data_IF_466822669757
#
_entry.id   IF_466822669757
#
_cell.length_a   1.000
_cell.length_b   1.000
_cell.length_c   1.000
_cell.angle_alpha   90.00
_cell.angle_beta   90.00
_cell.angle_gamma   90.00
#
_symmetry.space_group_name_H-M   'P 1'
#
loop_
_entity.id
_entity.type
_entity.pdbx_description
1 polymer ?
#
# COMPACT_ATOMS: atom_id res chain seq x y z
N UNK A 1 -4.87 6.62 4.37
CA UNK A 1 -6.00 6.59 4.39
C UNK A 1 -6.15 7.80 2.95
N UNK A 2 -7.37 8.41 2.70
CA UNK A 2 -7.95 8.63 0.97
C UNK A 2 -8.52 9.85 1.21
N UNK A 3 -8.64 10.54 0.32
CA UNK A 3 -9.31 12.01 0.22
C UNK A 3 -10.36 12.06 -1.09
N UNK A 4 -11.35 11.81 -1.00
CA UNK A 4 -12.73 11.91 -1.64
C UNK A 4 -12.83 13.01 -2.08
N UNK A 5 -12.72 14.02 -1.38
CA UNK A 5 -13.78 15.48 -1.33
C UNK A 5 -13.32 15.85 -2.89
N UNK A 6 -14.24 16.50 -3.15
CA UNK A 6 -14.63 17.55 -4.33
C UNK A 6 -14.02 18.42 -4.71
N UNK A 7 -13.74 18.99 -3.33
CA UNK A 7 -12.37 20.38 -3.11
C UNK A 7 -11.19 20.15 -3.59
N UNK A 8 -10.65 18.96 -3.60
CA UNK A 8 -9.48 18.80 -3.19
C UNK A 8 -8.98 17.61 -4.06
N UNK A 9 -7.81 17.16 -4.55
CA UNK A 9 -7.29 16.56 -5.52
C UNK A 9 -7.49 14.36 -5.29
N UNK A 10 -8.69 13.44 -5.51
CA UNK A 10 -8.64 12.68 -5.27
C UNK A 10 -7.62 11.70 -5.04
N UNK A 11 -6.95 11.65 -3.72
CA UNK A 11 -5.46 10.73 -3.21
C UNK A 11 -6.26 9.84 -2.19
N UNK A 12 -4.41 8.80 -2.53
CA UNK A 12 -4.41 8.02 -1.44
C UNK A 12 -3.03 8.09 -0.74
N UNK A 13 -2.39 7.84 0.65
CA UNK A 13 -1.51 7.57 1.07
C UNK A 13 -1.52 6.01 1.93
N UNK A 14 -1.23 5.36 1.61
CA UNK A 14 -1.28 3.94 2.07
C UNK A 14 0.11 3.17 2.90
N UNK A 15 0.26 2.97 3.95
CA UNK A 15 1.41 2.58 4.12
C UNK A 15 1.29 0.53 4.83
N UNK A 16 2.14 0.19 2.90
CA UNK A 16 2.14 -1.35 3.30
C UNK A 16 2.83 -2.03 4.92
N UNK A 17 2.77 -2.86 5.29
CA UNK A 17 3.20 -4.03 6.69
C UNK A 17 4.65 -3.92 6.55
N UNK A 18 4.40 -5.16 4.80
CA UNK A 18 5.64 -5.45 4.14
C UNK A 18 5.60 -5.25 2.82
N UNK A 19 7.00 -4.82 2.31
CA UNK A 19 7.17 -5.08 1.14
C UNK A 19 8.32 -5.38 0.47
N UNK A 20 8.37 -6.18 -0.35
CA UNK A 20 9.37 -7.00 -1.53
C UNK A 20 9.88 -6.25 -2.58
N UNK A 21 11.19 -6.38 -2.64
CA UNK A 21 11.84 -5.88 -4.32
C UNK A 21 12.01 -7.55 -4.83
N UNK A 22 11.06 -7.89 -6.08
CA UNK A 22 11.31 -9.16 -6.27
C UNK A 22 12.25 -9.23 -7.58
N UNK A 23 13.17 -9.94 -7.81
CA UNK A 23 13.78 -10.36 -8.67
C UNK A 23 14.00 -11.53 -9.62
N UNK A 24 13.28 -11.10 -11.05
CA UNK A 24 13.11 -12.25 -11.87
C UNK A 24 14.14 -13.33 -12.20
N UNK A 25 15.28 -12.65 -11.89
CA UNK A 25 16.41 -13.30 -12.41
C UNK A 25 17.06 -14.58 -11.45
N UNK A 26 16.42 -14.72 -10.16
CA UNK A 26 16.68 -15.67 -9.48
C UNK A 26 17.58 -15.25 -8.37
N UNK A 27 17.80 -13.75 -8.11
CA UNK A 27 18.62 -13.28 -6.84
C UNK A 27 17.32 -13.57 -6.02
N UNK A 28 17.56 -13.15 -4.42
CA UNK A 28 17.08 -13.42 -3.41
C UNK A 28 16.08 -12.24 -3.53
N UNK A 29 14.61 -12.00 -3.28
CA UNK A 29 13.90 -11.11 -2.79
C UNK A 29 14.16 -10.23 -1.53
N UNK A 30 14.50 -8.57 -1.95
CA UNK A 30 15.17 -7.65 -0.97
C UNK A 30 13.73 -7.17 -0.06
N UNK A 31 14.23 -7.20 1.17
CA UNK A 31 13.09 -6.91 2.12
C UNK A 31 13.15 -4.74 2.14
N UNK A 32 12.12 -4.32 1.81
CA UNK A 32 12.43 -3.18 1.37
C UNK A 32 11.28 -2.37 2.88
N UNK A 33 12.19 -1.40 3.35
CA UNK A 33 11.37 -0.70 4.69
C UNK A 33 11.69 0.82 4.16
N UNK A 34 10.15 1.60 4.55
CA UNK A 34 9.98 2.70 5.13
C UNK A 34 9.22 3.34 3.58
N UNK A 35 8.08 2.96 3.00
CA UNK A 35 7.81 3.25 1.66
C UNK A 35 6.89 3.44 2.29
N UNK A 36 5.78 4.58 1.81
CA UNK A 36 4.32 4.61 1.61
C UNK A 36 3.86 4.18 -0.20
N UNK A 37 2.79 3.95 -0.29
CA UNK A 37 2.14 4.15 -1.64
C UNK A 37 0.91 5.02 -1.56
N UNK A 38 1.58 5.68 -2.82
CA UNK A 38 0.71 7.29 -3.05
C UNK A 38 0.56 6.65 -4.32
N UNK A 39 -0.77 8.28 -4.86
CA UNK A 39 -1.29 8.25 -5.81
C UNK A 39 -2.83 8.54 -5.98
N UNK A 40 -3.37 8.70 -7.06
CA UNK A 40 -4.93 8.71 -7.11
C UNK A 40 -5.53 7.40 -7.71
N UNK A 41 -6.79 7.34 -6.79
CA UNK A 41 -7.71 6.40 -7.10
C UNK A 41 -7.16 5.78 -8.94
N UNK A 42 -7.94 6.59 -9.50
CA UNK A 42 -7.87 6.45 -10.79
C UNK A 42 -6.86 5.59 -11.63
N UNK A 43 -5.36 6.51 -11.18
CA UNK A 43 -4.75 6.13 -11.77
C UNK A 43 -3.93 4.01 -11.44
N UNK A 44 -4.55 4.55 -9.80
CA UNK A 44 -3.89 2.81 -9.53
C UNK A 44 -4.85 1.78 -10.13
N UNK A 45 -6.50 2.09 -10.37
CA UNK A 45 -7.40 0.89 -10.98
C UNK A 45 -6.89 1.05 -12.21
N UNK A 46 -6.69 2.16 -13.09
CA UNK A 46 -6.20 1.75 -14.88
C UNK A 46 -4.92 1.20 -15.00
N UNK A 47 -4.20 0.56 -13.67
CA UNK A 47 -2.75 0.23 -13.92
C UNK A 47 -2.78 -1.17 -13.63
N UNK A 48 -3.81 -1.48 -13.08
CA UNK A 48 -4.33 -2.95 -12.88
C UNK A 48 -4.20 -3.69 -14.01
N UNK A 49 -3.25 -4.60 -14.28
CA UNK A 49 -2.95 -5.62 -15.44
C UNK A 49 -3.21 -7.07 -15.50
N UNK A 50 -3.35 -7.68 -14.18
CA UNK A 50 -3.79 -8.62 -13.62
C UNK A 50 -4.68 -8.96 -12.32
N UNK A 51 -5.46 -9.68 -11.90
CA UNK A 51 -5.90 -10.29 -11.04
C UNK A 51 -5.88 -11.83 -10.63
N UNK A 52 -5.77 -12.25 -9.57
CA UNK A 52 -5.23 -13.95 -9.28
C UNK A 52 -7.07 -14.31 -9.27
N UNK A 53 -7.28 -15.23 -8.85
CA UNK A 53 -8.74 -16.34 -8.90
C UNK A 53 -8.96 -16.48 -7.33
N UNK A 54 -7.38 -16.42 -6.48
CA UNK A 54 -8.20 -16.77 -5.09
C UNK A 54 -8.35 -15.37 -4.38
N UNK A 55 -9.30 -15.10 -3.19
CA UNK A 55 -9.81 -13.44 -2.49
C UNK A 55 -9.05 -13.88 -1.25
N UNK A 56 -8.64 -12.61 -0.59
CA UNK A 56 -8.31 -12.47 0.88
C UNK A 56 -9.40 -11.48 1.47
N UNK A 57 -9.51 -11.97 2.83
CA UNK A 57 -10.76 -11.17 3.60
C UNK A 57 -9.81 -10.45 4.48
N UNK A 58 -9.84 -8.64 4.73
CA UNK A 58 -9.37 -7.86 5.16
C UNK A 58 -10.96 -7.41 6.48
N UNK A 59 -10.77 -7.98 7.84
CA UNK A 59 -11.24 -7.30 8.36
C UNK A 59 -10.56 -6.18 9.29
N UNK A 60 -11.81 -4.57 9.22
CA UNK A 60 -10.74 -3.39 10.03
C UNK A 60 -11.77 -2.40 10.30
N UNK A 61 -11.01 -1.41 10.53
CA UNK A 61 -12.17 -0.22 10.88
C UNK A 61 -12.05 0.79 10.11
N UNK A 62 -13.12 1.66 9.50
CA UNK A 62 -13.16 2.88 8.63
C UNK A 62 -13.36 3.88 9.72
N UNK A 63 -12.63 4.65 9.50
CA UNK A 63 -12.89 6.36 9.64
C UNK A 63 -12.76 7.72 9.18
N UNK A 64 -14.11 7.89 9.19
CA UNK A 64 -14.38 8.98 8.97
C UNK A 64 -14.67 10.13 9.64
N UNK A 65 -15.28 11.59 9.23
CA UNK A 65 -15.28 12.41 10.37
C UNK A 65 -16.64 12.39 10.93
N UNK A 66 -17.88 11.34 10.79
CA UNK A 66 -18.67 10.58 11.34
C UNK A 66 -18.46 9.81 12.25
N UNK A 67 -16.97 9.36 12.74
CA UNK A 67 -16.43 8.63 13.79
C UNK A 67 -16.47 7.48 12.84
N UNK A 68 -15.82 5.90 13.52
CA UNK A 68 -15.46 4.81 13.09
C UNK A 68 -16.31 3.63 12.61
N UNK A 69 -16.18 2.74 11.97
CA UNK A 69 -16.78 1.66 12.00
C UNK A 69 -16.82 0.58 11.38
N UNK A 70 -17.05 -0.85 11.62
CA UNK A 70 -16.38 -1.57 11.73
C UNK A 70 -16.63 -2.31 10.23
N UNK A 71 -15.44 -2.59 8.95
CA UNK A 71 -15.85 -2.96 8.11
C UNK A 71 -14.84 -4.00 7.54
N UNK A 72 -16.03 -4.66 6.66
CA UNK A 72 -14.70 -5.99 6.22
C UNK A 72 -14.35 -5.79 4.16
N UNK A 73 -13.14 -5.80 3.63
CA UNK A 73 -12.75 -5.73 2.34
C UNK A 73 -12.60 -6.93 1.75
N UNK A 74 -12.49 -7.44 0.58
CA UNK A 74 -12.11 -8.75 -0.12
C UNK A 74 -11.37 -7.91 -1.18
N UNK A 75 -10.63 -9.14 -1.44
CA UNK A 75 -9.41 -8.42 -2.86
C UNK A 75 -8.89 -10.00 -3.56
N UNK A 76 -8.85 -9.99 -4.38
CA UNK A 76 -7.94 -10.88 -4.64
C UNK A 76 -6.25 -10.30 -4.81
N UNK A 77 -5.34 -11.41 -5.32
CA UNK A 77 -4.02 -10.84 -5.53
C UNK A 77 -4.09 -10.09 -6.86
N UNK A 78 -3.51 -8.57 -7.15
CA UNK A 78 -3.44 -7.93 -8.09
C UNK A 78 -1.67 -7.36 -8.60
N UNK A 79 -1.93 -7.19 -9.84
CA UNK A 79 -0.77 -7.66 -10.67
C UNK A 79 -0.72 -5.53 -11.18
N UNK A 80 -0.37 -4.82 -10.39
CA UNK A 80 -0.02 -3.41 -11.02
C UNK A 80 1.05 -3.06 -11.76
N UNK A 81 1.08 -2.64 -13.16
CA UNK A 81 1.95 -2.28 -14.07
C UNK A 81 2.74 -0.59 -13.50
N UNK A 82 2.26 0.04 -12.91
CA UNK A 82 2.64 1.02 -12.14
C UNK A 82 2.37 1.40 -10.88
N UNK A 83 2.88 1.66 -9.91
CA UNK A 83 2.70 2.31 -8.52
C UNK A 83 3.51 3.43 -8.35
N UNK A 84 3.11 4.83 -7.60
CA UNK A 84 4.27 5.62 -7.13
C UNK A 84 4.31 5.03 -5.47
N UNK A 85 5.63 5.47 -4.86
CA UNK A 85 6.46 5.00 -4.23
C UNK A 85 6.87 6.48 -3.59
N UNK A 86 6.33 7.04 -1.95
CA UNK A 86 7.08 7.54 -1.38
C UNK A 86 7.53 7.42 -0.39
N UNK A 87 9.10 7.36 0.07
CA UNK A 87 10.10 7.24 1.18
C UNK A 87 9.48 7.66 2.31
N UNK A 88 9.13 7.15 3.24
CA UNK A 88 9.13 7.31 4.83
C UNK A 88 9.74 8.52 5.00
N UNK A 89 9.60 9.72 6.21
CA UNK A 89 10.38 10.30 6.75
C UNK A 89 11.34 9.57 7.87
N UNK A 90 12.76 9.41 8.01
CA UNK A 90 12.99 8.94 8.69
C UNK A 90 12.78 8.91 10.40
N UNK A 91 12.38 7.86 11.04
CA UNK A 91 11.95 7.81 12.15
C UNK A 91 12.85 8.21 13.30
N UNK A 92 12.90 9.04 14.25
CA UNK A 92 13.78 9.88 15.16
C UNK A 92 14.08 9.02 15.65
N UNK A 93 13.47 7.97 16.21
CA UNK A 93 13.53 7.06 17.69
C UNK A 93 13.45 5.59 17.30
N UNK A 94 14.30 5.03 16.92
CA UNK A 94 14.17 3.44 17.44
C UNK A 94 15.33 3.01 16.62
N UNK A 95 16.60 2.65 16.97
CA UNK A 95 17.85 1.67 16.17
C UNK A 95 17.07 0.79 16.07
N UNK A 96 17.43 0.11 14.02
CA UNK A 96 17.28 -1.26 13.97
C UNK A 96 17.84 -2.10 15.03
N UNK A 97 17.00 -2.74 15.41
CA UNK A 97 17.58 -4.05 16.17
C UNK A 97 18.22 -4.56 15.43
N UNK A 98 18.13 -5.07 14.06
CA UNK A 98 18.49 -6.08 12.92
C UNK A 98 19.36 -4.90 11.69
N UNK A 99 20.85 -5.82 11.79
CA UNK A 99 21.32 -4.96 10.70
C UNK A 99 20.65 -4.99 9.46
N UNK A 100 21.27 -4.30 8.60
CA UNK A 100 20.80 -3.87 7.13
C UNK A 100 20.96 -4.96 5.87
N UNK A 101 20.21 -5.59 5.37
CA UNK A 101 20.61 -6.84 4.61
C UNK A 101 21.52 -6.20 3.19
#
# INVERSE_FOLDING_TARGET
FTQTGRTGANSFNVTPLEVYKIYVDGRKDELVRGVDMIGTPLSMFSNIVHAGGEFEIFTGTCGASSGNVPVTAISPTILVNKVELQKKAKPTVTPALLPRP
#
